data_IF_227560075302
#
_entry.id   IF_227560075302
#
_cell.length_a   1.000
_cell.length_b   1.000
_cell.length_c   1.000
_cell.angle_alpha   90.00
_cell.angle_beta   90.00
_cell.angle_gamma   90.00
#
_symmetry.space_group_name_H-M   'P 1'
#
loop_
_entity.id
_entity.type
_entity.pdbx_description
1 polymer ?
#
# COMPACT_ATOMS: atom_id res chain seq x y z
N UNK A 1 -13.66 -14.69 -7.26
CA UNK A 1 -14.61 -13.75 -7.60
C UNK A 1 -13.69 -12.14 -7.74
N UNK A 2 -14.50 -11.55 -8.72
CA UNK A 2 -13.80 -10.37 -9.30
C UNK A 2 -14.06 -8.87 -8.83
N UNK A 3 -13.31 -8.18 -7.65
CA UNK A 3 -13.48 -7.13 -6.78
C UNK A 3 -13.19 -6.13 -7.67
N UNK A 4 -13.98 -4.70 -7.75
CA UNK A 4 -13.59 -3.77 -8.90
C UNK A 4 -13.73 -2.05 -8.17
N UNK A 5 -13.19 -1.50 -8.71
CA UNK A 5 -13.76 0.13 -7.87
C UNK A 5 -12.82 1.13 -8.84
N UNK A 6 -13.18 2.14 -7.87
CA UNK A 6 -11.99 3.41 -8.71
C UNK A 6 -11.84 3.73 -6.92
N UNK A 7 -10.29 4.24 -7.09
CA UNK A 7 -9.63 4.70 -5.79
C UNK A 7 -8.72 5.43 -6.12
N UNK A 8 -9.26 6.73 -5.51
CA UNK A 8 -8.26 7.97 -5.34
C UNK A 8 -7.26 8.00 -3.96
N UNK A 9 -6.25 8.07 -4.30
CA UNK A 9 -5.49 6.97 -3.87
C UNK A 9 -3.77 7.81 -4.04
N UNK A 10 -2.98 7.80 -2.47
CA UNK A 10 -1.58 8.25 -2.67
C UNK A 10 -1.01 7.14 -2.25
N UNK A 11 0.27 6.64 -3.00
CA UNK A 11 0.97 5.83 -2.72
C UNK A 11 2.33 6.39 -2.14
N UNK A 12 3.22 5.97 -0.78
CA UNK A 12 4.05 6.83 -0.22
C UNK A 12 4.65 5.78 0.01
N UNK A 13 6.24 5.82 -0.35
CA UNK A 13 7.45 4.51 -0.33
C UNK A 13 8.45 5.16 1.18
N UNK A 14 8.59 4.41 2.01
CA UNK A 14 9.16 4.89 3.33
C UNK A 14 10.86 3.55 3.59
N UNK A 15 11.51 4.24 3.34
CA UNK A 15 12.68 3.48 3.73
C UNK A 15 12.68 3.39 5.31
N UNK A 16 12.54 2.43 5.53
CA UNK A 16 12.57 2.02 7.05
C UNK A 16 13.64 1.11 7.39
N UNK A 17 14.21 0.59 8.32
CA UNK A 17 15.51 -0.38 8.80
C UNK A 17 15.17 -1.42 8.47
N UNK A 18 15.81 -2.37 8.13
CA UNK A 18 15.72 -3.77 8.02
C UNK A 18 15.01 -4.41 9.74
N UNK A 19 15.56 -3.98 10.70
CA UNK A 19 15.30 -4.02 11.97
C UNK A 19 13.59 -3.94 12.17
N UNK A 20 13.63 -3.01 11.70
CA UNK A 20 12.02 -2.11 11.91
C UNK A 20 11.16 -3.44 11.51
N UNK A 21 11.36 -3.53 10.06
CA UNK A 21 10.53 -4.30 9.44
C UNK A 21 10.76 -5.63 9.45
N UNK A 22 11.51 -6.62 9.93
CA UNK A 22 11.70 -8.06 10.46
C UNK A 22 10.40 -8.01 11.50
N UNK A 23 9.94 -6.73 12.41
CA UNK A 23 9.19 -6.68 13.87
C UNK A 23 7.68 -6.32 13.27
N UNK A 24 7.77 -5.45 12.05
CA UNK A 24 6.38 -5.43 11.85
C UNK A 24 6.15 -6.86 11.17
N UNK A 25 6.73 -7.27 10.29
CA UNK A 25 6.78 -8.94 9.81
C UNK A 25 6.70 -9.98 10.63
N UNK A 26 6.74 -9.80 12.24
CA UNK A 26 6.75 -10.72 13.30
C UNK A 26 7.70 -11.72 13.14
N UNK A 27 8.97 -11.21 12.58
CA UNK A 27 9.74 -12.33 11.65
C UNK A 27 9.89 -13.67 12.14
N UNK A 28 8.73 -14.83 11.68
CA UNK A 28 9.07 -16.10 11.31
C UNK A 28 10.07 -16.64 10.13
N UNK A 29 10.51 -17.18 10.39
CA UNK A 29 12.00 -17.98 9.14
C UNK A 29 11.39 -17.92 7.98
N UNK A 30 10.51 -17.59 7.68
CA UNK A 30 9.57 -17.89 6.12
C UNK A 30 9.94 -17.02 5.11
N UNK A 31 9.49 -15.73 5.83
CA UNK A 31 9.46 -14.34 4.62
C UNK A 31 10.97 -13.85 4.81
N UNK A 32 11.58 -14.15 3.25
CA UNK A 32 12.88 -13.68 3.23
C UNK A 32 12.28 -12.52 2.51
N UNK A 33 13.27 -10.74 3.05
CA UNK A 33 13.37 -10.15 2.73
C UNK A 33 14.23 -9.97 1.33
N UNK A 34 13.75 -9.59 -0.11
CA UNK A 34 14.81 -9.42 -1.01
C UNK A 34 14.76 -7.93 -0.95
N UNK A 35 16.04 -7.98 -2.00
CA UNK A 35 16.99 -6.72 -2.40
C UNK A 35 16.15 -6.43 -3.11
N UNK A 36 15.64 -4.44 -2.99
CA UNK A 36 14.78 -3.83 -4.12
C UNK A 36 15.95 -3.34 -5.31
N UNK A 37 15.16 -3.46 -6.49
CA UNK A 37 15.53 -3.36 -8.08
C UNK A 37 16.46 -2.04 -7.20
N UNK A 38 17.38 -1.94 -7.69
CA UNK A 38 18.27 -0.50 -7.89
C UNK A 38 18.11 0.37 -8.87
N UNK A 39 17.29 0.04 -10.38
CA UNK A 39 17.02 0.80 -10.87
C UNK A 39 15.70 1.66 -10.63
N UNK A 40 14.62 0.84 -9.75
CA UNK A 40 13.38 1.27 -9.33
C UNK A 40 13.30 2.10 -8.20
N UNK A 41 14.40 1.71 -7.33
CA UNK A 41 14.84 2.58 -6.28
C UNK A 41 16.04 3.05 -5.91
N UNK A 42 16.80 4.27 -7.04
CA UNK A 42 18.20 4.73 -6.71
C UNK A 42 18.29 5.48 -5.89
N UNK A 43 19.41 5.32 -4.89
CA UNK A 43 19.58 5.77 -3.70
C UNK A 43 18.75 5.56 -2.42
N UNK A 44 18.06 4.10 -2.13
CA UNK A 44 17.31 3.66 -1.27
C UNK A 44 18.71 3.46 -0.42
N UNK A 45 18.24 4.46 0.95
CA UNK A 45 19.55 4.17 2.11
C UNK A 45 19.93 2.67 2.62
N UNK A 46 21.82 2.30 2.64
CA UNK A 46 21.88 1.09 3.14
C UNK A 46 21.36 0.63 4.24
N UNK A 47 20.90 -0.86 4.11
CA UNK A 47 20.20 -1.32 5.22
C UNK A 47 18.41 -0.80 5.81
N UNK A 48 18.07 -0.27 4.54
CA UNK A 48 16.74 0.17 4.32
C UNK A 48 16.07 -0.65 3.66
N UNK A 49 14.66 -0.74 3.54
CA UNK A 49 13.97 -1.51 2.60
C UNK A 49 12.18 -0.76 2.64
N UNK A 50 11.95 -0.48 0.88
CA UNK A 50 10.94 0.05 1.01
C UNK A 50 9.37 -0.48 1.54
N UNK A 51 9.11 0.51 2.20
CA UNK A 51 7.85 -0.23 2.73
C UNK A 51 6.35 1.01 2.24
N UNK A 52 5.41 0.21 1.54
CA UNK A 52 4.43 1.14 0.78
C UNK A 52 3.37 1.69 2.54
N UNK A 53 3.02 2.89 2.25
CA UNK A 53 1.79 3.47 3.12
C UNK A 53 0.62 3.78 1.62
N UNK A 54 0.13 2.95 1.40
CA UNK A 54 -1.56 3.54 0.60
C UNK A 54 -2.55 3.89 1.08
N UNK A 55 -3.00 5.20 0.55
CA UNK A 55 -3.98 5.46 1.90
C UNK A 55 -4.73 6.49 0.73
N UNK A 56 -5.77 6.32 0.75
CA UNK A 56 -6.93 6.98 0.44
C UNK A 56 -8.44 6.70 0.47
N UNK A 57 -9.22 7.02 -0.67
CA UNK A 57 -10.30 6.16 -0.53
C UNK A 57 -10.78 6.01 -2.14
N UNK A 58 -11.49 4.55 -1.61
CA UNK A 58 -12.14 3.74 -2.09
C UNK A 58 -13.70 3.77 -2.76
N UNK A 59 -13.74 4.04 -3.82
CA UNK A 59 -15.69 4.20 -4.09
C UNK A 59 -15.63 3.47 -5.61
N UNK A 60 -16.97 3.15 -5.37
CA UNK A 60 -17.90 2.07 -6.18
C UNK A 60 -17.28 0.84 -5.91
N UNK A 61 -16.48 0.57 -5.11
CA UNK A 61 -15.99 -0.75 -4.76
C UNK A 61 -17.02 -2.06 -3.83
N UNK A 62 -16.32 -3.26 -4.65
CA UNK A 62 -17.06 -4.84 -4.26
C UNK A 62 -16.74 -5.52 -5.36
N UNK A 63 -17.74 -6.58 -5.09
CA UNK A 63 -18.03 -8.03 -5.98
C UNK A 63 -19.24 -7.70 -6.90
N UNK A 64 -19.62 -7.77 -8.19
CA UNK A 64 -20.42 -7.52 -9.22
C UNK A 64 -21.71 -6.36 -8.80
N UNK A 65 -22.84 -6.04 -8.01
CA UNK A 65 -23.51 -4.95 -8.16
C UNK A 65 -23.24 -4.80 -6.51
N UNK A 66 -22.79 -5.38 -5.97
CA UNK A 66 -22.09 -4.82 -4.38
C UNK A 66 -21.55 -3.49 -4.30
N UNK A 67 -21.81 -2.39 -4.57
CA UNK A 67 -20.85 -1.44 -4.33
C UNK A 67 -20.58 0.04 -2.88
N UNK A 68 -19.54 -0.13 -2.69
CA UNK A 68 -19.42 0.86 -1.32
C UNK A 68 -18.42 1.52 -1.66
N UNK A 69 -18.42 3.29 -0.66
CA UNK A 69 -17.49 3.71 -0.83
C UNK A 69 -16.84 3.96 0.35
N UNK A 70 -15.41 3.89 0.56
CA UNK A 70 -14.57 3.66 2.45
C UNK A 70 -13.79 4.58 2.34
N UNK A 71 -12.97 4.52 3.49
CA UNK A 71 -11.47 5.36 3.63
C UNK A 71 -10.76 4.09 3.96
N UNK A 72 -9.61 4.46 3.28
CA UNK A 72 -8.62 2.97 3.38
C UNK A 72 -7.29 3.30 3.36
N UNK A 73 -6.49 2.66 4.31
CA UNK A 73 -4.92 2.93 4.50
C UNK A 73 -4.58 1.48 5.01
N UNK A 74 -3.69 1.31 3.83
CA UNK A 74 -2.80 0.08 4.20
C UNK A 74 -1.11 0.39 4.43
N UNK A 75 -0.67 -0.60 5.27
CA UNK A 75 0.84 -1.19 5.66
C UNK A 75 1.14 -2.28 4.74
N UNK A 76 2.08 -1.86 3.93
CA UNK A 76 2.58 -3.20 2.79
C UNK A 76 4.37 -3.05 3.00
N UNK A 77 4.66 -4.23 2.93
CA UNK A 77 6.30 -4.38 2.92
C UNK A 77 6.08 -5.78 1.61
N UNK A 78 6.39 -4.70 0.42
CA UNK A 78 7.20 -5.19 -1.05
C UNK A 78 7.98 -5.83 -1.04
N UNK A 79 8.85 -6.73 -1.72
CA UNK A 79 9.60 -7.47 -2.13
C UNK A 79 10.02 -9.00 -1.31
N UNK A 80 8.60 -9.39 -1.21
CA UNK A 80 9.18 -10.64 0.04
C UNK A 80 9.16 -11.64 -0.67
N UNK A 81 10.10 -12.83 -0.36
CA UNK A 81 10.10 -14.20 -0.69
C UNK A 81 8.81 -14.62 -0.51
N UNK A 82 7.90 -15.71 -1.09
CA UNK A 82 6.87 -16.29 -0.76
C UNK A 82 6.85 -17.66 -0.93
N UNK A 83 7.56 -17.84 -2.14
CA UNK A 83 7.15 -18.93 -3.10
C UNK A 83 8.57 -19.65 -3.01
N UNK A 84 8.74 -21.09 -2.40
CA UNK A 84 9.69 -21.86 -1.96
C UNK A 84 10.53 -22.48 -3.05
N UNK A 85 9.86 -22.50 -4.40
CA UNK A 85 10.06 -22.73 -5.69
C UNK A 85 10.31 -21.53 -6.82
N UNK A 86 9.97 -20.35 -6.31
CA UNK A 86 10.78 -19.01 -7.07
C UNK A 86 11.21 -17.69 -6.18
N UNK A 87 11.97 -18.79 -5.28
CA UNK A 87 12.06 -17.63 -3.72
C UNK A 87 12.69 -15.98 -5.02
N UNK A 88 12.88 -15.57 -5.93
CA UNK A 88 12.92 -14.51 -6.29
C UNK A 88 11.86 -13.64 -7.07
N UNK A 89 10.59 -14.05 -7.10
CA UNK A 89 9.56 -13.78 -7.64
C UNK A 89 8.84 -12.87 -6.09
N UNK A 90 8.67 -11.19 -6.54
CA UNK A 90 8.45 -10.57 -5.72
C UNK A 90 7.17 -10.48 -4.91
N UNK A 91 6.80 -10.26 -4.03
CA UNK A 91 5.03 -10.13 -3.26
C UNK A 91 5.60 -9.20 -2.51
N UNK A 92 3.95 -9.35 -1.62
CA UNK A 92 3.91 -7.94 -0.85
C UNK A 92 2.72 -8.33 0.44
N UNK A 93 3.97 -8.05 1.08
CA UNK A 93 3.01 -8.64 2.56
C UNK A 93 2.08 -7.54 3.31
N UNK A 94 0.96 -7.32 3.33
CA UNK A 94 -0.27 -6.52 4.06
C UNK A 94 -0.12 -6.47 5.53
N UNK A 95 0.30 -6.10 5.68
CA UNK A 95 1.07 -5.97 7.71
C UNK A 95 0.17 -5.45 8.28
N UNK A 96 -1.32 -3.87 7.69
CA UNK A 96 -2.49 -3.76 8.69
C UNK A 96 -3.11 -2.98 7.33
N UNK A 97 -4.50 -3.12 7.35
CA UNK A 97 -5.29 -2.26 6.59
C UNK A 97 -6.58 -2.01 7.63
N UNK A 98 -6.76 -0.43 7.88
CA UNK A 98 -7.61 0.39 7.97
C UNK A 98 -8.55 0.88 7.48
N UNK A 99 -10.05 0.56 7.18
CA UNK A 99 -11.02 1.06 6.88
C UNK A 99 -12.13 1.77 7.81
N UNK A 100 -12.82 2.21 7.01
CA UNK A 100 -14.52 2.78 7.92
C UNK A 100 -15.03 2.01 7.62
N UNK A 101 -15.16 1.22 6.47
CA UNK A 101 -16.55 0.24 6.91
C UNK A 101 -16.70 -1.41 7.54
N UNK A 102 -17.77 -1.77 8.03
CA UNK A 102 -16.96 -2.93 8.81
C UNK A 102 -17.73 -3.95 8.20
N UNK A 103 -18.00 -3.73 7.19
CA UNK A 103 -18.28 -5.50 6.04
C UNK A 103 -17.14 -5.48 5.40
N UNK A 104 -16.42 -4.47 5.08
CA UNK A 104 -14.90 -4.89 4.73
C UNK A 104 -13.99 -5.25 6.02
N UNK A 105 -13.98 -4.65 6.72
CA UNK A 105 -13.53 -5.92 7.96
C UNK A 105 -13.69 -7.37 7.94
N UNK A 106 -14.78 -7.86 7.90
CA UNK A 106 -14.69 -9.27 7.72
C UNK A 106 -15.16 -9.77 6.56
N UNK A 107 -15.07 -9.20 5.11
CA UNK A 107 -14.66 -9.71 4.17
C UNK A 107 -13.25 -9.76 4.04
N UNK A 108 -12.02 -8.86 3.99
CA UNK A 108 -10.82 -8.97 4.16
C UNK A 108 -9.96 -10.25 5.25
N UNK A 109 -10.77 -10.44 6.27
CA UNK A 109 -10.39 -11.27 7.14
C UNK A 109 -10.32 -12.81 6.56
N UNK A 110 -12.12 -12.70 6.26
CA UNK A 110 -12.60 -14.35 5.96
C UNK A 110 -12.11 -14.61 4.33
N UNK A 111 -12.12 -13.59 3.97
CA UNK A 111 -11.79 -13.94 2.45
C UNK A 111 -10.07 -14.17 2.03
N UNK A 112 -9.30 -13.20 2.89
CA UNK A 112 -8.04 -13.06 2.42
C UNK A 112 -7.06 -13.41 3.83
N UNK A 113 -7.43 -13.36 5.17
CA UNK A 113 -7.18 -13.48 6.19
C UNK A 113 -5.94 -12.07 6.35
N UNK A 114 -7.01 -10.66 6.40
CA UNK A 114 -5.76 -9.84 6.22
C UNK A 114 -5.94 -9.36 7.77
N UNK A 115 -5.17 -8.89 7.95
CA UNK A 115 -5.20 -8.18 9.35
C UNK A 115 -5.89 -6.13 8.88
N UNK A 116 -7.13 -6.60 9.08
CA UNK A 116 -8.00 -4.97 9.09
C UNK A 116 -8.52 -5.18 10.60
N UNK A 117 -8.60 -3.66 11.12
CA UNK A 117 -8.97 -2.95 11.97
C UNK A 117 -10.33 -1.79 11.49
N UNK A 118 -11.17 -1.81 11.88
CA UNK A 118 -12.32 -0.38 11.94
C UNK A 118 -11.64 0.54 12.99
N UNK A 119 -11.30 1.74 11.63
CA UNK A 119 -10.82 3.16 12.88
C UNK A 119 -11.59 4.58 11.56
N UNK A 120 -11.50 5.57 12.38
CA UNK A 120 -11.57 6.89 12.28
C UNK A 120 -10.66 7.45 11.00
N UNK A 121 -11.00 8.23 10.10
CA UNK A 121 -9.87 8.89 9.41
C UNK A 121 -10.46 10.59 9.07
N UNK A 122 -9.47 11.20 8.92
CA UNK A 122 -9.17 12.45 8.73
C UNK A 122 -8.41 12.94 7.66
N UNK A 123 -9.34 13.62 6.41
CA UNK A 123 -10.66 13.61 6.22
C UNK A 123 -11.26 12.26 6.58
N UNK A 124 -12.39 12.63 6.65
CA UNK A 124 -13.74 11.57 6.60
C UNK A 124 -13.42 10.89 4.88
N UNK A 125 -13.36 11.96 3.73
CA UNK A 125 -13.49 11.74 2.58
C UNK A 125 -12.14 12.31 1.84
N UNK A 126 -11.32 12.08 1.97
CA UNK A 126 -9.38 12.18 1.16
C UNK A 126 -9.78 12.69 -0.08
N UNK A 127 -11.16 12.30 -0.84
CA UNK A 127 -11.06 12.08 -2.56
C UNK A 127 -11.88 14.04 -2.59
N UNK A 128 -12.29 14.00 -1.59
CA UNK A 128 -12.93 15.81 -1.85
C UNK A 128 -12.14 16.88 -0.97
N UNK A 129 -11.09 16.60 -0.52
CA UNK A 129 -9.80 17.66 -0.23
C UNK A 129 -9.73 18.69 -0.98
N UNK A 130 -9.90 20.09 -1.08
CA UNK A 130 -10.04 20.79 -2.00
C UNK A 130 -8.27 21.33 -1.72
N UNK A 131 -7.56 21.53 -3.43
CA UNK A 131 -6.61 22.39 -3.22
C UNK A 131 -4.99 21.38 -3.72
N UNK A 132 -3.80 21.29 -3.82
CA UNK A 132 -2.83 20.78 -3.65
C UNK A 132 -2.26 19.87 -2.37
N UNK A 133 -3.11 19.28 -1.71
CA UNK A 133 -2.60 19.04 -0.40
C UNK A 133 -3.48 17.55 -0.34
N UNK A 134 -2.79 16.84 0.25
CA UNK A 134 -3.35 14.88 0.43
C UNK A 134 -2.89 15.19 1.87
N UNK A 135 -3.99 15.94 3.14
CA UNK A 135 -3.52 15.26 3.91
C UNK A 135 -4.28 13.72 4.14
N UNK A 136 -3.48 13.26 5.54
CA UNK A 136 -4.55 11.92 5.53
C UNK A 136 -4.27 11.10 7.26
N UNK A 137 -5.08 10.55 7.89
CA UNK A 137 -4.73 10.72 9.08
C UNK A 137 -5.78 9.52 9.60
N UNK A 138 -5.50 8.23 10.08
CA UNK A 138 -5.64 6.84 11.04
C UNK A 138 -5.10 7.17 12.49
N UNK A 139 -6.31 7.70 13.66
CA UNK A 139 -5.92 8.10 14.77
C UNK A 139 -4.85 7.01 15.29
N UNK A 140 -3.56 7.16 15.79
CA UNK A 140 -2.74 6.65 16.61
C UNK A 140 -2.35 5.16 15.50
N UNK A 141 -1.96 5.70 14.64
CA UNK A 141 -1.87 4.45 13.28
C UNK A 141 -0.88 5.31 12.42
N UNK A 142 -1.45 6.00 11.47
CA UNK A 142 -0.64 6.55 10.56
C UNK A 142 -1.37 8.11 10.60
N UNK A 143 -0.46 8.86 10.33
CA UNK A 143 -0.46 10.44 9.93
C UNK A 143 0.30 10.94 8.23
N UNK A 144 -0.34 11.58 7.87
CA UNK A 144 0.31 11.89 6.40
C UNK A 144 0.21 13.52 5.81
N UNK A 145 0.92 14.20 6.02
CA UNK A 145 0.45 15.52 4.92
C UNK A 145 1.57 15.42 3.72
N UNK A 146 0.64 15.50 2.71
CA UNK A 146 1.78 15.56 0.97
C UNK A 146 0.88 16.61 0.35
N UNK A 147 1.89 17.27 -0.13
CA UNK A 147 1.83 18.33 -1.25
C UNK A 147 2.00 18.11 -2.78
N UNK A 148 1.79 18.15 -3.59
CA UNK A 148 2.17 17.94 -5.29
C UNK A 148 3.39 19.08 -5.34
N UNK A 149 4.27 18.16 -6.06
CA UNK A 149 5.84 18.84 -5.98
C UNK A 149 5.29 20.26 -6.61
N UNK A 150 6.59 20.93 -6.23
CA UNK A 150 7.08 22.29 -6.73
C UNK A 150 7.36 22.30 -8.43
N UNK A 151 7.18 23.74 -8.76
CA UNK A 151 7.87 23.45 -10.23
C UNK A 151 9.08 23.31 -10.08
N UNK A 152 9.55 22.52 -11.23
CA UNK A 152 11.32 22.29 -10.37
C UNK A 152 11.69 21.40 -10.23
N UNK A 153 10.47 20.36 -8.87
CA UNK A 153 11.27 19.51 -8.11
C UNK A 153 11.14 18.07 -8.57
N UNK A 154 11.98 17.55 -8.90
CA UNK A 154 11.95 16.58 -8.89
C UNK A 154 11.52 15.12 -8.28
N UNK A 155 10.49 13.85 -8.90
CA UNK A 155 10.46 12.68 -7.71
C UNK A 155 11.47 12.36 -7.77
N UNK A 156 11.82 11.59 -6.19
CA UNK A 156 12.55 10.30 -5.60
C UNK A 156 12.86 9.65 -6.72
N UNK A 157 11.72 8.80 -6.81
CA UNK A 157 11.48 8.13 -7.87
C UNK A 157 10.45 7.92 -8.88
N UNK A 158 10.39 7.46 -9.90
CA UNK A 158 10.06 7.61 -11.03
C UNK A 158 8.48 6.91 -10.61
N UNK A 159 7.28 6.62 -11.71
CA UNK A 159 6.11 6.28 -11.80
C UNK A 159 6.44 4.61 -11.23
N UNK A 160 6.92 4.10 -12.39
CA UNK A 160 7.11 2.85 -12.62
C UNK A 160 8.02 1.54 -11.10
N UNK A 161 8.00 2.66 -10.21
CA UNK A 161 9.07 1.98 -8.47
C UNK A 161 7.42 1.93 -8.22
N UNK A 162 6.32 3.10 -8.19
CA UNK A 162 5.00 2.82 -7.66
C UNK A 162 4.72 1.75 -8.34
N UNK A 163 3.85 1.47 -9.62
CA UNK A 163 3.30 0.63 -10.26
C UNK A 163 3.86 -0.66 -9.74
N UNK A 164 5.43 -0.76 -9.85
CA UNK A 164 5.97 -2.13 -9.37
C UNK A 164 5.21 -2.72 -8.24
N UNK A 165 5.42 -2.13 -6.97
CA UNK A 165 4.97 -2.40 -5.77
C UNK A 165 3.81 -2.36 -5.51
N UNK A 166 2.53 -1.10 -6.27
CA UNK A 166 1.37 -1.82 -6.18
C UNK A 166 0.94 -2.94 -6.67
N UNK A 167 1.27 -3.47 -8.00
CA UNK A 167 0.83 -4.34 -8.78
C UNK A 167 1.27 -5.87 -8.11
N UNK A 168 2.36 -5.80 -7.17
CA UNK A 168 3.01 -7.03 -6.77
C UNK A 168 1.87 -7.92 -6.05
N UNK A 169 1.74 -9.56 -6.49
CA UNK A 169 0.41 -10.14 -5.70
C UNK A 169 1.37 -10.25 -4.25
N UNK A 170 -0.03 -10.24 -3.38
CA UNK A 170 -0.15 -9.52 -2.42
C UNK A 170 -0.71 -10.93 -1.50
N UNK A 171 -0.20 -10.86 -0.17
CA UNK A 171 -0.56 -11.67 0.56
C UNK A 171 -0.81 -11.49 2.61
N UNK A 172 -1.88 -11.82 3.14
CA UNK A 172 -1.74 -11.83 4.59
C UNK A 172 -1.58 -12.93 5.49
N UNK A 173 -2.15 -12.98 6.22
CA UNK A 173 -1.87 -13.84 7.15
C UNK A 173 -2.56 -15.07 6.98
N UNK A 174 -3.06 -15.26 6.04
CA UNK A 174 -3.77 -16.70 5.25
C UNK A 174 -2.42 -16.89 4.01
N UNK A 175 -2.87 -18.67 3.66
CA UNK A 175 -1.95 -19.19 2.39
C UNK A 175 -2.79 -18.81 1.23
N UNK A 176 -3.25 -17.82 0.83
CA UNK A 176 -4.01 -17.02 0.04
C UNK A 176 -3.44 -16.00 -0.59
N UNK A 177 -3.25 -15.68 -1.87
CA UNK A 177 -3.03 -14.30 -2.59
C UNK A 177 -3.82 -13.45 -2.99
N UNK A 178 -4.07 -12.65 -2.85
CA UNK A 178 -4.82 -11.70 -4.23
C UNK A 178 -3.64 -10.52 -4.85
N UNK A 179 -4.33 -10.37 -6.00
CA UNK A 179 -3.59 -9.22 -6.74
C UNK A 179 -4.42 -7.50 -7.32
N UNK A 180 -3.71 -6.73 -6.70
CA UNK A 180 -4.09 -5.50 -7.25
C UNK A 180 -3.89 -5.29 -8.35
N UNK A 181 -4.66 -4.96 -9.43
CA UNK A 181 -4.70 -4.37 -10.64
C UNK A 181 -5.06 -3.02 -11.16
N UNK A 182 -3.78 -1.62 -10.95
CA UNK A 182 -4.83 -0.48 -11.12
C UNK A 182 -4.33 0.11 -12.69
N UNK A 183 -4.99 0.56 -13.20
CA UNK A 183 -5.44 1.41 -14.47
C UNK A 183 -3.79 2.30 -14.81
N UNK A 184 -3.18 1.68 -14.93
CA UNK A 184 -2.35 3.27 -15.00
C UNK A 184 -2.14 3.95 -16.28
N UNK A 185 -2.59 3.17 -17.21
CA UNK A 185 -2.31 3.54 -18.73
C UNK A 185 -3.60 4.66 -18.69
N UNK A 186 -4.88 4.61 -18.42
CA UNK A 186 -5.81 5.28 -18.15
C UNK A 186 -6.80 5.41 -16.86
N UNK A 187 -5.49 6.60 -16.18
CA UNK A 187 -6.05 6.47 -14.68
C UNK A 187 -6.91 8.28 -15.23
N UNK A 188 -8.23 7.97 -13.83
CA UNK A 188 -9.19 8.98 -14.41
C UNK A 188 -8.97 10.48 -14.12
N UNK A 189 -7.55 10.59 -13.24
CA UNK A 189 -7.05 12.02 -13.51
C UNK A 189 -5.59 12.24 -13.39
N UNK A 190 -4.58 13.19 -14.22
CA UNK A 190 -3.57 13.12 -14.21
C UNK A 190 -2.88 12.86 -12.58
N UNK A 191 -2.20 12.16 -12.70
CA UNK A 191 -0.98 11.60 -11.83
C UNK A 191 -0.25 12.56 -11.23
N UNK A 192 -0.10 12.88 -10.38
CA UNK A 192 0.67 13.68 -9.48
C UNK A 192 2.15 12.99 -8.45
N UNK A 193 3.01 13.74 -8.98
CA UNK A 193 4.27 13.59 -8.00
C UNK A 193 3.72 14.44 -6.26
N UNK A 194 3.85 13.70 -5.36
CA UNK A 194 3.91 14.48 -3.89
C UNK A 194 4.98 14.15 -2.65
N UNK A 195 5.11 15.31 -1.98
CA UNK A 195 6.19 15.38 -0.71
C UNK A 195 5.87 15.44 0.05
N UNK A 196 5.68 15.30 1.21
CA UNK A 196 5.55 15.03 2.23
C UNK A 196 6.05 14.74 3.72
N UNK A 197 5.58 14.34 4.68
CA UNK A 197 6.08 14.06 5.73
C UNK A 197 4.90 12.77 6.29
N UNK A 198 5.28 11.72 6.59
CA UNK A 198 4.39 10.65 7.38
C UNK A 198 5.21 10.37 8.50
N UNK A 199 4.14 10.42 9.11
CA UNK A 199 4.23 9.90 11.03
C UNK A 199 3.43 8.43 10.89
N UNK A 200 4.56 7.54 11.45
CA UNK A 200 4.01 6.11 11.71
C UNK A 200 3.85 5.95 13.23
N UNK A 201 2.64 5.57 13.65
CA UNK A 201 2.63 5.33 15.53
C UNK A 201 2.91 3.72 15.67
N UNK A 202 3.58 3.45 16.66
CA UNK A 202 3.78 1.83 17.29
C UNK A 202 2.47 1.11 17.37
N UNK A 203 1.97 -0.38 16.85
CA UNK A 203 3.11 -0.93 16.78
C UNK A 203 4.01 -0.91 15.20
N UNK A 204 2.77 0.04 13.96
CA UNK A 204 2.61 -0.20 12.86
C UNK A 204 4.04 0.51 12.52
N UNK A 205 4.88 1.11 12.97
CA UNK A 205 6.45 1.40 12.50
C UNK A 205 7.47 0.58 13.11
N UNK A 206 7.56 -1.03 13.36
CA UNK A 206 8.00 -1.72 14.09
C UNK A 206 8.94 -0.94 15.51
N UNK A 207 8.43 -0.72 16.13
CA UNK A 207 9.34 0.20 17.17
C UNK A 207 7.74 0.50 18.35
N UNK A 208 8.81 0.87 19.90
CA UNK A 208 7.88 1.51 20.57
C UNK A 208 7.25 2.66 20.36
N UNK A 209 8.32 3.65 19.70
CA UNK A 209 7.81 5.50 19.97
C UNK A 209 7.12 5.70 18.36
N UNK A 210 6.42 6.38 18.05
CA UNK A 210 6.31 7.20 17.35
C UNK A 210 7.06 7.33 16.20
N UNK A 211 7.45 7.56 14.70
CA UNK A 211 8.54 8.03 13.63
C UNK A 211 7.96 8.54 12.23
N UNK A 212 8.68 9.98 12.50
CA UNK A 212 8.23 10.83 11.13
C UNK A 212 9.12 11.14 10.45
N UNK A 213 8.51 10.39 8.76
CA UNK A 213 9.69 10.86 8.31
C UNK A 213 9.16 11.65 7.20
N UNK A 214 10.71 12.72 7.11
CA UNK A 214 10.29 13.44 5.85
C UNK A 214 10.92 13.45 5.11
N UNK A 215 10.12 14.88 4.17
CA UNK A 215 10.77 14.50 2.65
C UNK A 215 10.59 12.84 2.04
N UNK A 216 9.20 12.74 2.09
CA UNK A 216 8.76 11.20 2.25
C UNK A 216 8.07 11.80 0.40
N UNK A 217 8.47 11.13 -0.59
CA UNK A 217 7.76 11.31 -1.60
C UNK A 217 6.85 10.27 -1.99
N UNK A 218 6.15 10.45 -2.90
CA UNK A 218 4.68 9.68 -3.18
C UNK A 218 4.02 9.63 -4.63
N UNK A 219 2.89 9.12 -4.87
CA UNK A 219 2.48 9.67 -6.23
C UNK A 219 0.99 9.37 -5.92
N UNK A 220 0.25 10.53 -6.19
CA UNK A 220 -1.04 10.68 -5.96
C UNK A 220 -2.00 10.34 -7.28
N UNK A 221 -3.07 9.80 -7.32
CA UNK A 221 -4.05 9.39 -8.56
C UNK A 221 -5.56 8.85 -8.08
N UNK A 222 -6.34 8.53 -8.86
CA UNK A 222 -7.67 8.18 -9.26
C UNK A 222 -7.26 7.26 -9.91
N UNK A 223 -7.54 5.91 -9.75
CA UNK A 223 -7.27 4.54 -10.80
C UNK A 223 -8.29 4.20 -10.51
N UNK A 224 -8.99 3.55 -11.85
CA UNK A 224 -9.97 2.46 -12.05
C UNK A 224 -9.17 1.49 -11.67
N UNK A 225 -9.36 0.10 -11.02
CA UNK A 225 -8.75 -1.10 -10.74
C UNK A 225 -9.72 -2.64 -10.46
N UNK A 226 -9.23 -3.33 -10.64
CA UNK A 226 -9.26 -4.71 -10.04
C UNK A 226 -8.80 -5.68 -8.48
N UNK A 227 -9.13 -6.31 -8.20
CA UNK A 227 -8.55 -7.53 -7.60
C UNK A 227 -9.05 -8.63 -7.41
N UNK A 228 -7.80 -9.66 -8.11
CA UNK A 228 -8.35 -11.19 -8.49
C UNK A 228 -8.05 -12.07 -7.09
N UNK A 229 -8.36 -13.08 -7.10
CA UNK A 229 -8.45 -13.88 -5.84
C UNK A 229 -9.61 -14.18 -5.26
N UNK A 230 -9.61 -14.85 -4.09
CA UNK A 230 -8.57 -15.38 -3.45
C UNK A 230 -8.09 -16.31 -4.17
N UNK A 231 -6.85 -16.70 -4.13
CA UNK A 231 -6.57 -18.12 -5.20
C UNK A 231 -4.68 -18.83 -4.17
N UNK A 232 -4.56 -19.65 -4.83
CA UNK A 232 -3.12 -20.12 -4.31
C UNK A 232 -1.89 -19.15 -5.02
N UNK A 233 -1.16 -18.95 -4.39
CA UNK A 233 -0.21 -18.05 -4.63
C UNK A 233 0.56 -18.05 -5.88
N UNK A 234 1.23 -19.77 -6.11
CA UNK A 234 1.56 -20.01 -7.35
C UNK A 234 0.81 -19.75 -9.08
N UNK A 235 -0.50 -20.51 -8.47
CA UNK A 235 -1.85 -19.98 -9.44
C UNK A 235 -1.88 -18.86 -9.72
N UNK A 236 -1.94 -18.09 -9.01
CA UNK A 236 -2.55 -16.30 -8.96
C UNK A 236 -1.17 -15.47 -10.06
N UNK A 237 0.10 -16.09 -10.05
CA UNK A 237 1.46 -15.40 -10.19
C UNK A 237 1.62 -15.77 -11.96
N UNK A 238 0.31 -17.04 -12.44
CA UNK A 238 0.94 -17.85 -13.47
C UNK A 238 0.02 -17.47 -14.74
N UNK A 239 -0.66 -16.28 -13.85
CA UNK A 239 -1.85 -15.34 -15.23
C UNK A 239 -1.47 -14.47 -15.89
N UNK A 240 0.09 -14.34 -15.78
CA UNK A 240 0.63 -13.14 -16.41
C UNK A 240 0.86 -13.33 -17.69
#
# INVERSE_FOLDING_TARGET
MSISGTYNVTFAILPLLTAQVELLLNYSSWKTILSPDPLLFPNLPNDTVPVVVELGREIQTGPGSIKLDFQEAKLEVPNLSRLTKEPSTPFTFKTHIFVDQAIDVFGSFVEFGLPTSLETFVPADSANVSGRGYPYSVKGAVESNFLTLGEGEEPRWGEEAYRNVSSQTWFGWSLLCGRHTYDYEHPVDTPAFVKGNVTLYPPYVGGADPVTFTNVHGLHATFNFSIAGPEDCATLNSLD
#
